data_IF_680678447315
#
_entry.id   IF_680678447315
#
_cell.length_a   1.000
_cell.length_b   1.000
_cell.length_c   1.000
_cell.angle_alpha   90.00
_cell.angle_beta   90.00
_cell.angle_gamma   90.00
#
_symmetry.space_group_name_H-M   'P 1'
#
loop_
_entity.id
_entity.type
_entity.pdbx_description
1 polymer ?
#
# COMPACT_ATOMS: atom_id res chain seq x y z
N UNK A 1 6.60 -19.64 6.37
CA UNK A 1 6.83 -18.16 6.39
C UNK A 1 6.26 -17.53 4.91
N UNK A 2 5.43 -16.37 4.52
CA UNK A 2 5.63 -16.06 3.18
C UNK A 2 6.82 -15.57 3.22
N UNK A 3 7.94 -16.14 1.87
CA UNK A 3 9.02 -15.51 1.61
C UNK A 3 8.65 -14.22 0.93
N UNK A 4 9.63 -13.11 1.24
CA UNK A 4 9.33 -11.72 0.74
C UNK A 4 9.24 -11.10 -0.51
N UNK A 5 8.67 -12.00 -1.06
CA UNK A 5 8.64 -12.13 -2.72
C UNK A 5 7.09 -12.23 -3.36
N UNK A 6 6.34 -12.59 -2.77
CA UNK A 6 5.20 -13.12 -3.35
C UNK A 6 4.32 -11.45 -3.61
N UNK A 7 4.56 -10.66 -2.77
CA UNK A 7 3.73 -9.35 -2.28
C UNK A 7 4.11 -8.39 -3.32
N UNK A 8 5.23 -8.71 -4.12
CA UNK A 8 6.02 -7.93 -4.90
C UNK A 8 5.42 -8.20 -6.34
N UNK A 9 5.39 -9.63 -6.83
CA UNK A 9 4.56 -9.69 -8.17
C UNK A 9 3.04 -9.35 -8.22
N UNK A 10 2.90 -9.62 -7.13
CA UNK A 10 1.31 -9.46 -6.82
C UNK A 10 0.88 -8.43 -7.44
N UNK A 11 1.82 -7.06 -6.44
CA UNK A 11 1.01 -5.67 -6.75
C UNK A 11 1.51 -5.47 -8.00
N UNK A 12 2.27 -5.42 -8.60
CA UNK A 12 2.55 -4.98 -10.26
C UNK A 12 2.00 -5.79 -10.69
N UNK A 13 1.01 -6.86 -10.80
CA UNK A 13 0.23 -7.64 -11.66
C UNK A 13 -1.09 -7.21 -11.45
N UNK A 14 -1.45 -6.78 -10.14
CA UNK A 14 -2.59 -6.39 -10.21
C UNK A 14 -2.84 -4.34 -10.45
N UNK A 15 -1.69 -3.90 -10.34
CA UNK A 15 -1.45 -2.59 -10.89
C UNK A 15 -1.72 -2.68 -12.26
N UNK A 16 -1.11 -3.08 -13.18
CA UNK A 16 -0.88 -3.60 -14.35
C UNK A 16 -2.18 -3.68 -15.18
N UNK A 17 -2.71 -5.20 -14.44
CA UNK A 17 -4.01 -5.33 -14.88
C UNK A 17 -5.35 -4.30 -14.37
N UNK A 18 -5.27 -3.41 -13.12
CA UNK A 18 -6.22 -1.99 -13.40
C UNK A 18 -6.24 -1.00 -14.49
N UNK A 19 -4.54 -0.81 -14.82
CA UNK A 19 -4.68 0.07 -16.10
C UNK A 19 -4.88 -0.58 -17.52
N UNK A 20 -4.51 -1.83 -17.85
CA UNK A 20 -5.18 -2.14 -18.88
C UNK A 20 -6.42 -2.69 -19.09
N UNK A 21 -7.32 -3.11 -17.63
CA UNK A 21 -8.89 -2.71 -17.68
C UNK A 21 -9.27 -2.01 -18.07
N UNK A 22 -8.86 -0.33 -17.38
CA UNK A 22 -9.39 0.58 -17.47
C UNK A 22 -9.00 1.51 -18.14
N UNK A 23 -8.61 2.07 -19.20
CA UNK A 23 -7.85 3.19 -20.06
C UNK A 23 -8.27 4.38 -19.80
N UNK A 24 -8.97 5.04 -18.41
CA UNK A 24 -9.59 6.17 -18.25
C UNK A 24 -8.94 6.28 -16.71
N UNK A 25 -8.45 5.15 -16.08
CA UNK A 25 -8.09 4.79 -14.95
C UNK A 25 -6.32 5.25 -14.50
N UNK A 26 -5.93 6.36 -13.47
CA UNK A 26 -5.62 7.31 -13.83
C UNK A 26 -4.34 6.67 -12.82
N UNK A 27 -3.21 6.88 -13.15
CA UNK A 27 -1.82 6.26 -12.35
C UNK A 27 -1.78 5.87 -10.74
N UNK A 28 -2.11 7.26 -9.81
CA UNK A 28 -2.64 7.29 -8.79
C UNK A 28 -3.93 6.91 -8.74
N UNK A 29 -4.95 6.30 -9.16
CA UNK A 29 -6.12 5.85 -8.30
C UNK A 29 -5.72 4.67 -8.42
N UNK A 30 -5.18 3.53 -9.79
CA UNK A 30 -4.70 2.22 -9.72
C UNK A 30 -3.52 2.07 -8.64
N UNK A 31 -2.74 3.20 -8.53
CA UNK A 31 -2.00 2.65 -7.26
C UNK A 31 -2.36 2.10 -5.81
N UNK A 32 -3.29 3.70 -5.72
CA UNK A 32 -4.40 3.48 -4.69
C UNK A 32 -5.32 2.10 -4.11
N UNK A 33 -6.05 1.74 -5.15
CA UNK A 33 -6.29 0.19 -5.41
C UNK A 33 -5.53 -0.82 -5.29
N UNK A 34 -4.17 -0.62 -5.85
CA UNK A 34 -3.22 -1.80 -5.31
C UNK A 34 -3.48 -1.64 -3.71
N UNK A 35 -3.00 -0.74 -3.23
CA UNK A 35 -2.07 -0.90 -1.99
C UNK A 35 -3.46 -0.98 -1.16
N UNK A 36 -4.42 -0.81 -1.63
CA UNK A 36 -5.77 -1.16 -0.51
C UNK A 36 -5.46 -2.95 -0.66
N UNK A 37 -5.78 -3.45 -1.95
CA UNK A 37 -5.53 -4.53 -2.46
C UNK A 37 -4.54 -5.79 -1.50
N UNK A 38 -3.60 -4.84 -1.21
CA UNK A 38 -1.99 -5.79 -0.19
C UNK A 38 -2.89 -5.53 1.14
N UNK A 39 -3.58 -4.30 1.59
CA UNK A 39 -3.81 -4.43 2.46
C UNK A 39 -4.86 -5.27 3.06
N UNK A 40 -5.65 -5.42 2.20
CA UNK A 40 -7.13 -6.52 2.31
C UNK A 40 -6.28 -7.88 2.84
N UNK A 41 -5.02 -8.49 1.92
CA UNK A 41 -4.48 -9.18 1.90
C UNK A 41 -3.53 -9.48 2.91
N UNK A 42 -3.12 -8.69 3.69
CA UNK A 42 -1.74 -8.63 4.45
C UNK A 42 -2.14 -9.69 5.65
N UNK A 43 -1.06 -10.24 5.71
CA UNK A 43 -1.01 -11.13 7.05
C UNK A 43 -0.18 -10.49 8.33
N UNK A 44 -0.08 -9.60 7.92
CA UNK A 44 0.87 -8.12 8.34
C UNK A 44 0.40 -8.45 10.48
N UNK A 45 0.98 -8.58 11.16
CA UNK A 45 0.60 -8.77 12.55
C UNK A 45 1.49 -7.36 13.71
N UNK A 46 2.25 -6.61 12.65
CA UNK A 46 2.37 -5.15 13.49
C UNK A 46 2.30 -4.31 11.90
N UNK A 47 1.94 -2.99 12.79
CA UNK A 47 1.88 -1.79 11.57
C UNK A 47 3.65 -1.26 10.87
N UNK A 48 5.03 -1.84 11.49
CA UNK A 48 5.51 -1.83 11.10
C UNK A 48 5.81 -3.34 9.52
N UNK A 49 5.18 -3.89 9.84
CA UNK A 49 5.11 -5.07 8.30
C UNK A 49 4.80 -4.91 7.85
N UNK A 50 3.42 -4.22 8.07
CA UNK A 50 2.49 -3.61 6.97
C UNK A 50 2.95 -2.57 6.45
N UNK A 51 3.32 -1.81 7.22
CA UNK A 51 4.08 -0.43 6.55
C UNK A 51 5.67 -1.19 5.50
N UNK A 52 6.13 -1.92 5.73
CA UNK A 52 7.28 -2.65 4.99
C UNK A 52 6.50 -3.50 3.24
N UNK A 53 5.49 -4.10 3.70
CA UNK A 53 4.67 -4.56 2.65
C UNK A 53 4.22 -3.59 1.57
N UNK A 54 3.48 -2.44 1.86
CA UNK A 54 2.92 -1.77 1.39
C UNK A 54 4.13 -0.63 0.84
N UNK A 55 5.53 -0.50 1.27
CA UNK A 55 6.57 0.07 0.37
C UNK A 55 7.27 -1.00 -0.45
N UNK A 56 6.84 -2.21 -0.02
CA UNK A 56 7.29 -3.02 -1.51
C UNK A 56 6.71 -3.25 -2.38
N UNK A 57 5.30 -3.22 -1.90
CA UNK A 57 4.39 -3.03 -3.25
C UNK A 57 4.35 -1.75 -4.11
N UNK A 58 4.83 -0.28 -2.97
CA UNK A 58 5.64 0.85 -3.80
C UNK A 58 6.46 0.59 -5.04
N UNK A 59 7.41 -0.18 -4.74
CA UNK A 59 8.42 -0.28 -5.57
C UNK A 59 8.36 -0.96 -6.82
N UNK A 60 7.33 -2.28 -6.09
CA UNK A 60 6.69 -3.19 -7.55
C UNK A 60 6.36 -2.58 -8.87
N UNK A 61 5.40 -1.69 -8.04
CA UNK A 61 4.39 -1.13 -8.81
C UNK A 61 5.55 0.50 -9.95
N UNK A 62 6.48 0.74 -8.99
CA UNK A 62 7.49 1.66 -9.61
C UNK A 62 8.48 1.16 -10.61
N UNK A 63 8.51 -0.06 -10.88
CA UNK A 63 9.04 -0.92 -11.93
C UNK A 63 8.45 -0.95 -13.02
N UNK A 64 7.30 -0.92 -13.18
CA UNK A 64 6.70 -0.88 -14.57
C UNK A 64 6.81 0.53 -15.32
N UNK A 65 6.52 -0.32 -16.79
CA UNK A 65 6.19 1.07 -17.65
C UNK A 65 5.53 1.79 -17.01
N UNK A 66 4.85 2.09 -16.62
CA UNK A 66 3.37 3.04 -15.73
C UNK A 66 3.93 4.02 -14.89
N UNK A 67 5.14 3.82 -14.59
CA UNK A 67 5.66 4.63 -13.23
C UNK A 67 5.54 6.34 -14.14
N UNK A 68 5.21 6.78 -12.61
CA UNK A 68 4.43 8.27 -12.70
C UNK A 68 4.54 8.85 -11.15
N UNK A 69 4.53 10.50 -11.58
CA UNK A 69 4.97 11.40 -10.44
C UNK A 69 3.17 11.24 -9.65
N UNK A 70 2.41 10.25 -10.20
CA UNK A 70 0.82 10.53 -9.65
C UNK A 70 0.84 8.96 -8.48
N UNK A 71 2.03 8.17 -9.27
CA UNK A 71 1.59 7.12 -8.52
C UNK A 71 2.48 6.92 -7.05
N UNK A 72 3.48 7.82 -7.00
CA UNK A 72 4.39 7.64 -5.81
C UNK A 72 3.56 9.16 -5.20
N UNK A 73 2.67 10.03 -5.51
CA UNK A 73 2.68 10.95 -4.28
C UNK A 73 1.33 10.79 -4.26
N UNK A 74 0.03 9.36 -4.36
CA UNK A 74 -0.62 8.88 -4.18
C UNK A 74 -0.38 7.89 -3.36
N UNK A 75 0.78 7.25 -3.32
CA UNK A 75 1.27 6.30 -2.66
C UNK A 75 1.50 6.78 -1.27
N UNK A 76 2.32 8.04 -1.39
CA UNK A 76 3.12 8.32 -0.25
C UNK A 76 2.10 8.93 0.74
N UNK A 77 0.94 9.64 -0.12
CA UNK A 77 -0.30 10.39 0.93
C UNK A 77 -0.94 8.92 1.43
N UNK A 78 -1.56 7.74 0.78
CA UNK A 78 -1.65 6.96 1.29
C UNK A 78 -0.96 6.12 2.69
N UNK A 79 0.46 6.15 2.46
CA UNK A 79 1.31 5.68 3.87
C UNK A 79 1.22 6.49 4.57
N UNK A 80 1.34 7.76 4.55
CA UNK A 80 1.09 8.74 5.60
C UNK A 80 -0.54 8.69 6.06
N UNK A 81 -1.17 8.25 5.29
CA UNK A 81 -2.47 8.28 5.95
C UNK A 81 -2.75 6.84 7.38
N UNK A 82 -2.43 5.81 6.90
CA UNK A 82 -2.24 4.79 7.42
C UNK A 82 -1.14 4.52 8.53
N UNK A 83 -0.26 5.50 8.73
CA UNK A 83 0.71 5.52 9.72
C UNK A 83 0.20 6.41 10.47
N UNK A 84 -1.20 7.85 9.98
CA UNK A 84 -1.74 8.84 11.19
C UNK A 84 -2.73 7.89 11.51
N UNK A 85 -3.71 7.43 11.38
CA UNK A 85 -4.66 6.07 11.64
C UNK A 85 -3.99 6.02 13.23
N UNK A 86 -2.65 4.59 12.83
CA UNK A 86 -2.69 4.31 13.85
C UNK A 86 -1.59 4.51 15.02
N UNK A 87 -1.65 5.92 15.02
CA UNK A 87 -1.12 6.70 15.69
C UNK A 87 -2.21 7.41 16.91
N UNK A 88 -3.04 7.99 16.17
CA UNK A 88 -4.27 8.30 16.50
C UNK A 88 -5.27 6.99 17.64
N UNK A 89 -5.34 5.39 16.79
CA UNK A 89 -5.79 4.94 17.14
C UNK A 89 -5.09 4.05 18.55
N UNK A 90 -3.67 4.05 18.57
CA UNK A 90 -3.05 4.08 19.68
C UNK A 90 -3.05 5.25 20.85
N UNK A 91 -3.33 6.46 20.66
CA UNK A 91 -3.75 7.36 21.75
C UNK A 91 -5.09 7.32 22.15
N UNK A 92 -6.07 6.18 21.94
CA UNK A 92 -7.65 6.43 22.22
C UNK A 92 -7.56 5.13 23.51
N UNK A 93 -6.51 4.89 23.81
CA UNK A 93 -6.16 3.76 25.31
C UNK A 93 -5.97 5.18 26.38
N UNK A 94 -6.97 5.52 27.18
CA UNK A 94 -6.04 6.07 28.18
C UNK A 94 -6.91 5.57 29.63
N UNK A 95 -6.94 4.36 29.58
CA UNK A 95 -6.81 2.86 30.91
C UNK A 95 -5.44 3.10 31.55
N UNK A 96 -4.83 4.12 31.56
CA UNK A 96 -3.02 3.92 32.30
C UNK A 96 -3.68 4.58 33.48
N UNK A 97 -4.15 4.43 34.50
CA UNK A 97 -4.03 4.47 35.76
C UNK A 97 -2.95 4.97 36.59
N UNK A 98 -3.49 6.26 36.95
CA UNK A 98 -2.77 7.27 37.92
C UNK A 98 -3.21 6.67 39.15
#
# INVERSE_FOLDING_TARGET
MPSFDETDISAQAIFTKLLTSDNEKSTGLAAIETLMEVLKTSDANTLSELTHKLDAAVNAMLKTDYSSASLQSASELFLRFISLISKEALLVDPDFKH
#
